data_IF_244225198640
#
_entry.id   IF_244225198640
#
_cell.length_a   1.000
_cell.length_b   1.000
_cell.length_c   1.000
_cell.angle_alpha   90.00
_cell.angle_beta   90.00
_cell.angle_gamma   90.00
#
_symmetry.space_group_name_H-M   'P 1'
#
loop_
_entity.id
_entity.type
_entity.pdbx_description
1 polymer ?
#
# COMPACT_ATOMS: atom_id res chain seq x y z
N UNK A 1 13.16 0.66 -17.99
CA UNK A 1 12.48 0.03 -16.92
C UNK A 1 11.46 0.86 -16.29
N UNK A 2 10.03 0.25 -16.01
CA UNK A 2 9.14 1.34 -15.75
C UNK A 2 8.60 0.58 -13.92
N UNK A 3 8.04 1.92 -12.99
CA UNK A 3 7.80 1.45 -11.97
C UNK A 3 6.90 1.29 -11.67
N UNK A 4 5.52 0.13 -10.93
CA UNK A 4 4.52 0.34 -10.45
C UNK A 4 4.51 0.32 -9.37
N UNK A 5 4.12 1.42 -8.40
CA UNK A 5 3.66 1.15 -7.33
C UNK A 5 2.75 1.39 -6.40
N UNK A 6 2.35 0.49 -6.13
CA UNK A 6 1.46 0.13 -5.60
C UNK A 6 1.09 0.55 -4.25
N UNK A 7 0.39 2.10 -4.19
CA UNK A 7 0.23 2.86 -2.90
C UNK A 7 -1.04 2.07 -2.20
N UNK A 8 -0.41 1.56 -0.93
CA UNK A 8 -2.44 1.55 -0.21
C UNK A 8 -2.32 2.58 1.23
N UNK A 9 -3.23 2.73 1.15
CA UNK A 9 -3.89 3.78 2.13
C UNK A 9 -3.16 3.68 3.49
N UNK A 10 -2.66 4.39 3.99
CA UNK A 10 -2.37 4.34 5.10
C UNK A 10 -0.58 3.54 5.48
N UNK A 11 -0.30 3.23 4.67
CA UNK A 11 1.20 1.98 4.40
C UNK A 11 2.20 3.26 4.05
N UNK A 12 2.81 4.03 4.55
CA UNK A 12 3.96 5.33 4.14
C UNK A 12 3.97 5.84 3.10
N UNK A 13 2.09 6.66 3.11
CA UNK A 13 1.91 6.98 2.05
C UNK A 13 2.25 8.75 1.25
N UNK A 14 2.11 9.73 2.31
CA UNK A 14 1.91 10.54 2.03
C UNK A 14 3.92 11.43 1.65
N UNK A 15 4.18 10.90 2.77
CA UNK A 15 5.88 11.13 3.19
C UNK A 15 6.47 10.85 1.26
N UNK A 16 6.38 9.34 1.10
CA UNK A 16 6.73 9.29 -0.06
C UNK A 16 6.18 9.22 -1.01
N UNK A 17 5.31 9.62 -1.17
CA UNK A 17 4.66 10.40 -2.33
C UNK A 17 5.29 11.58 -3.31
N UNK A 18 5.25 12.46 -1.88
CA UNK A 18 6.02 14.14 -1.87
C UNK A 18 7.57 13.57 -2.08
N UNK A 19 7.91 12.98 -1.85
CA UNK A 19 9.62 12.49 -1.94
C UNK A 19 9.82 11.83 -3.29
N UNK A 20 8.93 11.25 -4.11
CA UNK A 20 9.02 10.36 -5.36
C UNK A 20 8.79 11.31 -6.58
N UNK A 21 7.53 12.60 -5.97
CA UNK A 21 7.49 13.66 -7.01
C UNK A 21 8.32 14.70 -7.28
N UNK A 22 9.34 14.58 -6.12
CA UNK A 22 9.89 16.22 -6.23
C UNK A 22 11.28 15.12 -6.82
N UNK A 23 11.78 13.77 -6.19
CA UNK A 23 12.90 13.32 -7.39
C UNK A 23 13.04 13.51 -8.54
N UNK A 24 11.58 12.63 -9.54
CA UNK A 24 11.62 12.57 -10.92
C UNK A 24 10.69 13.33 -11.64
N UNK A 25 10.59 14.57 -10.81
CA UNK A 25 9.46 15.23 -11.58
C UNK A 25 7.88 14.56 -11.77
N UNK A 26 6.95 16.30 -12.54
CA UNK A 26 5.79 15.76 -12.73
C UNK A 26 5.21 15.29 -14.04
N UNK A 27 6.57 15.02 -14.92
CA UNK A 27 6.39 14.52 -16.18
C UNK A 27 6.68 13.17 -16.37
N UNK A 28 7.31 12.53 -15.32
CA UNK A 28 7.74 10.96 -14.77
C UNK A 28 7.10 10.76 -13.50
N UNK A 29 5.93 11.13 -13.47
CA UNK A 29 5.07 10.86 -12.21
C UNK A 29 3.26 10.66 -12.86
N UNK A 30 3.10 9.30 -13.00
CA UNK A 30 1.70 9.62 -13.38
C UNK A 30 1.02 8.83 -11.85
N UNK A 31 0.03 9.68 -11.67
CA UNK A 31 -1.18 9.47 -10.48
C UNK A 31 -2.29 8.76 -10.80
N UNK A 32 -2.69 7.69 -10.45
CA UNK A 32 -3.61 6.65 -10.49
C UNK A 32 -4.39 6.29 -9.48
N UNK A 33 -5.34 7.49 -9.01
CA UNK A 33 -6.05 7.40 -8.21
C UNK A 33 -7.60 7.22 -8.25
N UNK A 34 -7.51 6.07 -8.50
CA UNK A 34 -8.90 5.29 -9.11
C UNK A 34 -9.92 4.90 -8.00
N UNK A 35 -9.29 4.88 -6.95
CA UNK A 35 -10.18 4.72 -5.03
C UNK A 35 -10.95 3.12 -5.57
N UNK A 36 -10.07 2.16 -5.86
CA UNK A 36 -11.08 0.81 -5.81
C UNK A 36 -11.87 0.25 -5.03
N UNK A 37 -12.00 0.63 -3.75
CA UNK A 37 -12.24 0.43 -2.66
C UNK A 37 -13.42 0.86 -2.40
N UNK A 38 -13.56 2.34 -3.15
CA UNK A 38 -15.04 3.05 -3.18
C UNK A 38 -15.61 1.93 -4.16
N UNK A 39 -15.60 1.22 -4.71
CA UNK A 39 -16.63 0.38 -5.25
C UNK A 39 -16.29 -0.79 -5.36
N UNK A 40 -17.70 -1.63 -5.31
CA UNK A 40 -18.33 -2.73 -5.21
C UNK A 40 -16.83 -3.86 -5.66
N UNK A 41 -17.29 -4.86 -4.72
CA UNK A 41 -16.06 -6.11 -4.71
C UNK A 41 -16.02 -6.68 -6.33
N UNK A 42 -17.02 -7.31 -7.05
CA UNK A 42 -17.42 -7.50 -8.30
C UNK A 42 -16.66 -6.41 -9.42
N UNK A 43 -17.05 -5.13 -9.61
CA UNK A 43 -17.10 -4.03 -10.26
C UNK A 43 -15.53 -3.72 -10.09
N UNK A 44 -14.66 -3.80 -8.64
CA UNK A 44 -13.09 -3.28 -8.51
C UNK A 44 -12.33 -4.21 -9.54
N UNK A 45 -13.02 -5.98 -9.15
CA UNK A 45 -12.48 -6.83 -9.85
C UNK A 45 -12.40 -6.95 -11.02
N UNK A 46 -13.63 -6.76 -12.06
CA UNK A 46 -13.85 -6.41 -13.56
C UNK A 46 -13.38 -5.54 -14.32
N UNK A 47 -13.21 -4.11 -13.29
CA UNK A 47 -12.21 -3.22 -14.07
C UNK A 47 -10.60 -4.12 -14.13
N UNK A 48 -10.21 -4.29 -13.03
CA UNK A 48 -8.59 -4.71 -12.68
C UNK A 48 -8.96 -5.72 -14.11
N UNK A 49 -9.58 -6.67 -13.99
CA UNK A 49 -9.34 -7.78 -15.29
C UNK A 49 -9.27 -6.97 -16.39
N UNK A 50 -10.29 -6.06 -16.91
CA UNK A 50 -10.68 -5.53 -18.27
C UNK A 50 -9.05 -4.74 -18.55
N UNK A 51 -8.80 -3.96 -17.51
CA UNK A 51 -7.52 -3.14 -17.11
C UNK A 51 -6.22 -3.88 -17.24
N UNK A 52 -6.10 -5.12 -17.17
CA UNK A 52 -5.18 -6.16 -17.76
C UNK A 52 -4.71 -6.45 -18.59
N UNK A 53 -5.64 -6.08 -19.68
CA UNK A 53 -5.60 -6.63 -20.96
C UNK A 53 -5.75 -5.28 -21.90
N UNK A 54 -6.61 -4.50 -21.63
CA UNK A 54 -6.74 -2.83 -22.30
C UNK A 54 -5.19 -1.78 -21.91
N UNK A 55 -5.12 -1.92 -20.76
CA UNK A 55 -4.08 -1.16 -20.50
C UNK A 55 -2.70 -0.86 -21.62
N UNK A 56 -2.42 0.34 -22.13
CA UNK A 56 -1.74 0.96 -22.91
C UNK A 56 -0.49 1.02 -21.88
N UNK A 57 1.13 0.92 -22.60
CA UNK A 57 1.77 1.64 -22.08
C UNK A 57 2.03 2.81 -21.42
N UNK A 58 2.16 3.19 -20.17
CA UNK A 58 2.69 4.48 -20.06
C UNK A 58 4.20 5.46 -20.25
N UNK A 59 4.38 6.48 -20.64
CA UNK A 59 5.34 7.13 -20.58
C UNK A 59 6.31 7.57 -19.34
N UNK A 60 5.46 7.64 -18.52
CA UNK A 60 5.80 7.64 -16.92
C UNK A 60 6.57 7.07 -16.63
N UNK A 61 8.19 6.94 -16.21
CA UNK A 61 9.03 6.07 -15.26
C UNK A 61 7.71 5.68 -13.79
N UNK A 62 7.52 6.38 -13.26
CA UNK A 62 6.63 5.75 -12.13
C UNK A 62 5.17 6.10 -12.12
N UNK A 63 4.61 4.87 -11.94
CA UNK A 63 3.21 4.59 -11.73
C UNK A 63 2.62 4.59 -10.42
N UNK A 64 2.40 5.49 -9.87
CA UNK A 64 1.76 5.86 -8.04
C UNK A 64 0.61 5.52 -7.92
N UNK A 65 -0.35 5.23 -7.01
CA UNK A 65 -1.25 5.36 -6.72
C UNK A 65 -2.12 4.25 -5.66
N UNK A 66 -3.95 4.59 -5.50
CA UNK A 66 -4.62 3.89 -5.22
C UNK A 66 -5.64 2.75 -6.47
N UNK A 67 -4.58 1.80 -6.69
CA UNK A 67 -5.45 0.87 -7.82
C UNK A 67 -4.64 -0.41 -7.36
N UNK A 68 -5.58 -1.68 -7.71
CA UNK A 68 -5.31 -2.88 -7.42
C UNK A 68 -4.08 -3.37 -8.17
N UNK A 69 -3.23 -4.32 -7.67
CA UNK A 69 -1.66 -4.32 -8.36
C UNK A 69 -1.87 -5.27 -9.48
N UNK A 70 -3.04 -6.02 -9.74
CA UNK A 70 -3.06 -6.29 -11.28
C UNK A 70 -3.31 -5.91 -12.58
N UNK A 71 -3.70 -3.99 -12.22
CA UNK A 71 -4.44 -3.18 -13.16
C UNK A 71 -3.18 -2.94 -14.48
N UNK A 72 -1.82 -3.46 -14.30
CA UNK A 72 -0.70 -3.37 -15.23
C UNK A 72 -0.15 -4.32 -15.35
N UNK A 73 -0.75 -5.65 -14.66
CA UNK A 73 0.12 -6.42 -14.76
C UNK A 73 -0.60 -7.55 -15.98
N UNK A 74 -0.58 -8.57 -16.46
CA UNK A 74 -1.33 -9.81 -17.38
C UNK A 74 -1.55 -10.74 -16.26
N UNK A 75 -3.21 -10.76 -16.57
CA UNK A 75 -3.78 -11.99 -15.56
C UNK A 75 -3.35 -13.77 -16.58
N UNK A 76 -2.72 -14.80 -15.64
CA UNK A 76 -2.93 -16.30 -16.80
C UNK A 76 -4.07 -16.85 -16.54
N UNK A 77 -5.46 -16.60 -15.95
CA UNK A 77 -6.40 -17.45 -15.80
C UNK A 77 -5.91 -17.53 -14.02
N UNK A 78 -5.10 -17.58 -13.26
CA UNK A 78 -5.38 -18.09 -11.52
C UNK A 78 -4.47 -16.50 -10.92
N UNK A 79 -3.40 -16.06 -11.43
CA UNK A 79 -2.76 -14.80 -10.75
C UNK A 79 -2.14 -13.90 -11.60
N UNK A 80 -2.02 -12.33 -11.29
CA UNK A 80 -1.47 -11.63 -11.94
C UNK A 80 0.03 -11.61 -12.70
N UNK A 81 0.85 -12.01 -13.48
CA UNK A 81 2.21 -11.63 -13.56
C UNK A 81 2.82 -9.95 -13.76
N UNK A 82 3.72 -9.22 -13.14
CA UNK A 82 4.16 -8.53 -14.01
C UNK A 82 4.85 -8.13 -15.61
N UNK A 83 4.57 -7.38 -15.85
CA UNK A 83 5.17 -7.42 -17.80
C UNK A 83 6.23 -7.26 -17.37
N UNK A 84 6.58 -7.58 -19.07
CA UNK A 84 8.53 -7.62 -19.26
C UNK A 84 8.38 -5.61 -18.98
N UNK A 85 9.85 -5.70 -18.29
CA UNK A 85 10.59 -4.09 -18.03
C UNK A 85 9.30 -3.37 -17.15
N UNK A 86 8.18 -3.89 -16.66
CA UNK A 86 7.35 -3.61 -15.42
C UNK A 86 8.10 -3.67 -14.16
N UNK A 87 9.22 -2.93 -13.25
CA UNK A 87 9.09 -3.71 -11.85
C UNK A 87 8.29 -2.95 -10.90
N UNK A 88 7.62 -3.75 -9.66
CA UNK A 88 6.75 -3.65 -8.79
C UNK A 88 7.28 -3.24 -7.40
N UNK A 89 6.64 -1.95 -6.83
CA UNK A 89 7.11 -1.91 -5.59
C UNK A 89 5.68 -1.63 -4.81
N UNK A 90 5.89 -1.76 -3.52
CA UNK A 90 4.47 -1.59 -2.44
C UNK A 90 5.14 -1.47 -1.00
N UNK A 91 4.15 -0.69 -0.07
CA UNK A 91 4.89 -0.59 1.21
C UNK A 91 3.55 -1.43 1.65
N UNK A 92 3.67 -1.76 2.76
CA UNK A 92 2.47 -2.53 3.91
C UNK A 92 2.77 -1.64 5.51
N UNK A 93 2.40 -2.82 5.87
CA UNK A 93 2.08 -1.93 7.71
C UNK A 93 1.44 -3.50 8.47
N UNK A 94 1.62 -3.18 9.93
CA UNK A 94 0.99 -4.03 10.35
C UNK A 94 -0.88 -3.85 10.37
N UNK A 95 -1.46 -5.11 9.56
CA UNK A 95 -3.08 -5.15 9.76
C UNK A 95 -4.00 -4.09 10.66
N UNK A 96 -3.56 -4.05 11.84
CA UNK A 96 -4.27 -3.46 12.89
C UNK A 96 -3.91 -1.59 13.35
N UNK A 97 -2.20 -1.92 13.27
CA UNK A 97 -1.85 -0.49 12.85
C UNK A 97 -2.33 0.25 12.06
N UNK A 98 -2.52 -0.18 10.64
CA UNK A 98 -2.66 0.74 9.56
C UNK A 98 -4.14 1.21 9.66
N UNK A 99 -5.24 0.19 10.11
CA UNK A 99 -6.57 0.12 10.46
C UNK A 99 -6.83 1.11 11.15
N UNK A 100 -5.84 1.48 12.06
CA UNK A 100 -6.90 2.54 13.43
C UNK A 100 -6.22 3.94 12.81
N UNK A 101 -4.52 3.67 12.25
CA UNK A 101 -4.49 4.72 11.75
C UNK A 101 -5.36 5.24 10.78
N UNK A 102 -6.12 4.29 9.54
CA UNK A 102 -7.02 4.79 8.76
C UNK A 102 -7.84 5.26 9.35
N UNK A 103 -8.80 4.97 10.56
CA UNK A 103 -10.02 5.03 11.44
C UNK A 103 -9.80 6.82 11.71
N UNK A 104 -8.58 7.12 12.01
CA UNK A 104 -7.92 8.67 12.94
C UNK A 104 -7.83 9.31 11.46
N UNK A 105 -7.59 9.02 10.31
CA UNK A 105 -7.54 9.85 9.07
C UNK A 105 -8.96 9.77 8.68
N UNK A 106 -9.79 9.17 8.37
CA UNK A 106 -11.26 9.66 7.87
C UNK A 106 -11.95 10.31 8.99
N UNK A 107 -11.75 9.95 10.26
CA UNK A 107 -12.13 11.21 11.38
C UNK A 107 -11.99 12.53 10.90
N UNK A 108 -10.74 13.04 10.70
CA UNK A 108 -10.36 14.67 10.44
C UNK A 108 -10.64 15.27 8.62
N UNK A 109 -11.04 14.07 7.88
CA UNK A 109 -10.42 14.20 6.51
C UNK A 109 -12.11 14.12 6.04
N UNK A 110 -12.20 15.01 5.17
CA UNK A 110 -13.45 14.91 3.96
C UNK A 110 -13.23 14.12 2.80
N UNK A 111 -13.57 12.39 2.35
CA UNK A 111 -13.52 12.26 0.90
C UNK A 111 -15.07 11.77 0.04
N UNK A 112 -15.21 13.31 -0.90
CA UNK A 112 -16.18 13.28 -1.61
C UNK A 112 -16.09 12.54 -2.61
N UNK A 113 -17.17 11.84 -2.66
CA UNK A 113 -17.53 10.78 -3.39
C UNK A 113 -16.82 9.21 -3.03
N UNK A 114 -16.99 9.20 -2.13
CA UNK A 114 -16.63 7.94 -1.50
C UNK A 114 -17.94 7.50 -0.32
N UNK A 115 -18.77 6.42 -1.08
CA UNK A 115 -19.71 6.15 -0.33
C UNK A 115 -19.88 5.38 1.26
N UNK A 116 -18.25 4.68 1.41
CA UNK A 116 -18.13 4.33 2.24
C UNK A 116 -17.96 4.94 3.56
N UNK A 117 -17.12 6.07 3.01
CA UNK A 117 -16.92 7.35 4.07
C UNK A 117 -18.00 8.14 4.33
N UNK A 118 -18.81 8.74 3.21
CA UNK A 118 -19.81 9.22 3.44
C UNK A 118 -20.77 8.80 4.65
N UNK A 119 -21.06 7.40 4.46
CA UNK A 119 -21.11 6.31 5.71
C UNK A 119 -21.14 6.66 7.07
N UNK A 120 -19.61 6.35 7.04
CA UNK A 120 -18.88 6.69 8.21
C UNK A 120 -18.62 7.48 8.96
N UNK A 121 -18.93 8.62 8.17
CA UNK A 121 -19.20 10.21 8.81
C UNK A 121 -20.70 10.12 9.00
N UNK A 122 -21.86 9.78 8.15
CA UNK A 122 -22.98 9.89 8.42
C UNK A 122 -23.30 9.53 9.88
N UNK A 123 -22.87 8.30 9.74
CA UNK A 123 -23.28 6.95 11.17
C UNK A 123 -22.60 7.76 12.19
N UNK A 124 -21.55 8.51 12.39
CA UNK A 124 -20.41 8.34 13.25
C UNK A 124 -19.71 7.30 14.24
N UNK A 125 -19.26 6.45 12.91
CA UNK A 125 -18.81 5.40 13.64
C UNK A 125 -17.82 5.28 14.93
N UNK A 126 -17.72 4.38 15.20
CA UNK A 126 -16.62 4.45 16.55
C UNK A 126 -15.85 3.24 16.12
N UNK A 127 -14.92 2.97 16.44
CA UNK A 127 -13.07 1.98 16.02
C UNK A 127 -13.99 1.13 16.17
N UNK A 128 -14.73 0.77 17.58
CA UNK A 128 -14.89 -0.85 17.36
C UNK A 128 -15.61 -0.84 15.68
N UNK A 129 -16.33 -0.77 15.48
CA UNK A 129 -17.93 -0.74 14.47
C UNK A 129 -16.64 -0.75 13.15
N UNK A 130 -15.65 0.43 12.75
CA UNK A 130 -14.80 0.81 11.88
C UNK A 130 -14.05 -0.87 11.52
N UNK A 131 -13.06 -1.42 12.86
CA UNK A 131 -12.23 -2.02 12.38
C UNK A 131 -12.58 -3.71 12.66
N UNK A 132 -14.28 -4.10 12.81
CA UNK A 132 -15.13 -4.89 12.61
C UNK A 132 -15.94 -4.98 11.17
N UNK A 133 -15.84 -3.93 10.51
CA UNK A 133 -16.11 -3.89 9.03
C UNK A 133 -16.32 -4.55 7.89
N UNK A 134 -17.12 -4.99 7.43
CA UNK A 134 -16.39 -6.01 5.76
C UNK A 134 -15.67 -4.91 4.99
N UNK A 135 -15.98 -3.99 4.91
CA UNK A 135 -15.40 -2.88 3.97
C UNK A 135 -14.04 -2.62 4.06
N UNK A 136 -13.56 -2.68 5.34
CA UNK A 136 -12.10 -2.93 6.25
C UNK A 136 -11.67 -3.79 6.15
N UNK A 137 -12.02 -5.10 6.63
CA UNK A 137 -11.85 -6.49 6.21
C UNK A 137 -10.81 -7.01 5.46
N UNK A 138 -9.32 -7.41 5.76
CA UNK A 138 -8.51 -8.31 4.67
C UNK A 138 -8.12 -6.63 3.59
N UNK A 139 -8.02 -5.16 4.27
CA UNK A 139 -7.46 -4.44 3.22
C UNK A 139 -6.74 -4.76 2.21
N UNK A 140 -5.43 -4.59 2.93
CA UNK A 140 -4.04 -5.05 1.75
C UNK A 140 -4.32 -5.69 0.80
N UNK A 141 -4.71 -7.10 1.04
CA UNK A 141 -4.84 -8.19 0.73
C UNK A 141 -6.02 -8.39 -0.82
N UNK A 142 -7.02 -6.91 -0.36
CA UNK A 142 -7.47 -6.41 -1.19
C UNK A 142 -7.62 -4.86 -2.97
N UNK A 143 -6.08 -4.70 -2.13
CA UNK A 143 -5.32 -4.66 -3.28
C UNK A 143 -4.52 -4.91 -4.09
N UNK A 144 -4.11 -6.18 -3.42
CA UNK A 144 -3.06 -7.06 -3.54
C UNK A 144 -3.67 -8.31 -4.32
N UNK A 145 -4.72 -8.00 -4.70
CA UNK A 145 -5.92 -9.00 -5.10
C UNK A 145 -5.29 -9.59 -6.36
N UNK A 146 -5.08 -11.53 -6.12
CA UNK A 146 -4.35 -12.33 -7.23
C UNK A 146 -2.74 -11.99 -8.08
N UNK A 147 -1.82 -10.94 -7.15
CA UNK A 147 -0.98 -10.63 -7.27
C UNK A 147 -0.02 -10.76 -6.07
N UNK A 148 0.68 -12.32 -6.52
CA UNK A 148 1.79 -12.86 -5.40
C UNK A 148 2.77 -11.80 -4.95
N UNK A 149 3.40 -11.76 -3.31
CA UNK A 149 3.91 -11.09 -2.86
C UNK A 149 5.87 -11.10 -3.47
N UNK A 150 6.02 -12.73 -3.72
CA UNK A 150 7.28 -12.89 -4.40
C UNK A 150 7.42 -12.35 -6.12
N UNK A 151 6.35 -11.41 -6.47
CA UNK A 151 6.31 -10.65 -7.95
C UNK A 151 6.84 -9.02 -7.40
N UNK A 152 6.41 -9.02 -6.37
CA UNK A 152 7.27 -7.92 -6.32
C UNK A 152 9.18 -7.42 -6.24
N UNK A 153 9.09 -6.56 -7.08
CA UNK A 153 10.75 -6.66 -6.50
C UNK A 153 11.02 -5.54 -5.70
N UNK A 154 10.79 -4.76 -4.78
CA UNK A 154 10.56 -4.22 -3.62
C UNK A 154 8.96 -4.28 -2.95
N UNK A 155 9.75 -4.77 -1.25
CA UNK A 155 8.51 -4.32 -0.01
C UNK A 155 8.98 -4.11 0.14
N UNK A 156 8.75 -2.63 1.09
CA UNK A 156 8.64 -2.13 1.91
C UNK A 156 7.90 -2.08 3.37
N UNK A 157 8.29 -2.19 4.54
CA UNK A 157 7.06 -2.19 6.10
C UNK A 157 7.39 -0.51 6.31
N UNK A 158 6.37 -0.17 6.77
CA UNK A 158 5.97 1.24 7.14
C UNK A 158 6.72 1.22 8.66
N UNK A 159 6.62 0.22 9.87
CA UNK A 159 7.81 0.10 11.13
C UNK A 159 9.03 0.17 11.14
N UNK A 160 9.56 -0.39 9.28
CA UNK A 160 10.83 0.21 9.02
C UNK A 160 10.88 1.09 7.99
N UNK A 161 10.31 1.62 7.95
CA UNK A 161 10.15 3.14 6.92
C UNK A 161 11.78 3.50 6.40
N UNK A 162 12.30 4.03 7.47
CA UNK A 162 14.02 4.24 6.87
C UNK A 162 15.01 3.35 6.06
N UNK A 163 14.39 2.28 6.60
CA UNK A 163 15.24 1.17 5.68
C UNK A 163 14.69 0.86 4.72
N UNK A 164 13.19 0.64 4.55
CA UNK A 164 12.41 1.00 3.27
C UNK A 164 12.81 1.79 2.64
N UNK A 165 13.06 2.88 2.88
CA UNK A 165 13.29 3.89 1.18
C UNK A 165 14.70 3.69 1.04
N UNK A 166 15.92 3.13 1.79
CA UNK A 166 16.94 3.04 1.48
C UNK A 166 16.92 2.12 0.18
N UNK A 167 16.22 0.67 0.91
CA UNK A 167 16.17 -0.38 0.01
C UNK A 167 15.55 0.20 -1.43
N UNK A 168 14.30 0.74 -0.95
CA UNK A 168 13.72 1.76 -2.44
C UNK A 168 14.97 1.92 -3.43
N UNK A 169 15.92 3.04 -2.94
CA UNK A 169 16.65 3.48 -3.62
C UNK A 169 17.78 2.40 -4.23
N UNK A 170 17.90 1.38 -3.41
CA UNK A 170 18.74 0.16 -4.09
C UNK A 170 18.08 -0.80 -5.14
N UNK A 171 16.82 -0.81 -4.86
CA UNK A 171 16.16 -1.88 -5.97
C UNK A 171 15.95 -0.93 -7.25
N UNK A 172 15.40 0.53 -6.53
CA UNK A 172 14.99 1.20 -7.78
C UNK A 172 15.99 2.53 -8.10
N UNK A 173 17.19 2.84 -8.68
CA UNK A 173 18.44 3.89 -8.55
C UNK A 173 17.83 5.18 -8.74
N UNK A 174 16.61 5.40 -10.04
CA UNK A 174 15.55 6.42 -10.06
C UNK A 174 15.33 7.13 -8.85
N UNK A 175 14.56 6.29 -7.97
CA UNK A 175 14.39 6.46 -7.01
C UNK A 175 15.07 6.28 -5.58
N UNK A 176 17.36 6.63 -6.10
CA UNK A 176 17.98 6.76 -4.73
C UNK A 176 17.62 7.95 -4.12
N UNK A 177 18.40 8.05 -2.92
CA UNK A 177 18.14 9.45 -2.37
C UNK A 177 17.15 10.26 -1.95
N UNK A 178 16.20 9.41 -2.00
CA UNK A 178 14.53 10.32 -1.73
C UNK A 178 14.74 11.69 -0.69
N UNK A 179 13.90 12.71 -0.97
CA UNK A 179 14.53 13.99 -0.28
C UNK A 179 13.16 13.56 1.34
N UNK A 180 13.34 12.59 1.86
CA UNK A 180 11.98 11.87 3.41
C UNK A 180 12.82 12.82 4.30
N UNK A 181 11.88 14.12 4.56
CA UNK A 181 11.85 14.58 6.07
C UNK A 181 12.00 13.60 7.05
N UNK A 182 13.10 13.45 7.96
CA UNK A 182 12.72 12.30 9.05
C UNK A 182 12.20 12.93 10.46
N UNK A 183 11.32 13.59 9.96
CA UNK A 183 10.27 14.42 10.83
C UNK A 183 9.00 13.44 10.50
N UNK A 184 9.23 12.12 11.10
CA UNK A 184 8.46 11.34 11.30
C UNK A 184 7.32 11.61 12.08
N UNK A 185 7.57 13.35 12.90
CA UNK A 185 6.59 13.92 13.59
C UNK A 185 5.68 14.47 13.14
N UNK A 186 5.00 13.33 12.12
CA UNK A 186 3.07 13.89 11.86
C UNK A 186 2.09 13.56 13.40
N UNK A 187 2.09 14.36 14.00
CA UNK A 187 1.23 13.77 14.82
C UNK A 187 0.09 12.96 14.84
N UNK A 188 -0.42 13.27 13.51
CA UNK A 188 -1.01 12.09 12.39
C UNK A 188 -0.23 10.78 12.41
N UNK A 189 0.25 10.43 12.67
CA UNK A 189 0.59 8.87 12.97
C UNK A 189 0.79 7.98 14.35
N UNK A 190 1.36 9.31 15.58
CA UNK A 190 1.23 9.00 16.26
C UNK A 190 0.34 8.70 17.63
N UNK A 191 -1.20 9.02 16.66
CA UNK A 191 -2.30 9.38 17.16
C UNK A 191 -2.58 7.21 17.30
N UNK A 192 -2.47 7.21 16.01
CA UNK A 192 -2.74 5.44 16.04
C UNK A 192 -1.85 4.36 16.25
N UNK A 193 -0.51 4.84 16.64
CA UNK A 193 0.87 4.01 17.19
C UNK A 193 0.32 3.68 18.95
N UNK A 194 -0.06 5.35 19.58
CA UNK A 194 -0.25 5.02 21.00
C UNK A 194 -1.79 4.58 21.67
N UNK A 195 -2.26 4.17 20.54
CA UNK A 195 -3.59 3.62 20.86
C UNK A 195 -3.82 2.52 21.46
N UNK A 196 -4.02 2.15 23.11
CA UNK A 196 -4.46 0.41 23.73
C UNK A 196 -5.86 0.23 23.20
N UNK A 197 -5.72 -0.80 22.49
CA UNK A 197 -6.88 -1.49 21.89
C UNK A 197 -6.96 -3.00 22.98
N UNK A 198 -8.02 -2.78 23.28
CA UNK A 198 -9.15 -4.00 24.09
C UNK A 198 -8.01 -5.32 23.42
N UNK A 199 -8.15 -6.30 24.06
CA UNK A 199 -7.28 -7.44 23.52
C UNK A 199 -8.31 -8.39 22.99
N UNK A 200 -9.46 -8.63 23.49
CA UNK A 200 -10.28 -9.33 22.61
C UNK A 200 -10.86 -8.53 21.25
N UNK A 201 -11.03 -7.48 21.18
CA UNK A 201 -11.46 -6.65 20.15
C UNK A 201 -10.35 -6.87 19.23
N UNK A 202 -8.70 -6.67 19.74
CA UNK A 202 -7.79 -7.10 18.66
C UNK A 202 -7.31 -8.57 18.30
N UNK A 203 -7.89 -9.29 19.05
CA UNK A 203 -8.07 -10.50 18.89
C UNK A 203 -9.02 -11.42 17.38
N UNK A 204 -10.75 -9.98 17.80
CA UNK A 204 -11.21 -10.47 16.83
C UNK A 204 -10.53 -9.97 15.60
N UNK A 205 -10.39 -8.60 15.72
CA UNK A 205 -10.09 -7.98 14.52
C UNK A 205 -8.61 -8.96 13.59
N UNK A 206 -8.19 -9.67 14.32
CA UNK A 206 -7.04 -10.60 13.64
C UNK A 206 -7.99 -12.04 12.97
N UNK A 207 -8.89 -12.30 13.82
CA UNK A 207 -9.70 -13.40 13.06
C UNK A 207 -10.39 -12.94 11.76
N UNK A 208 -10.93 -11.68 11.76
CA UNK A 208 -11.65 -11.23 10.64
C UNK A 208 -10.54 -11.07 9.64
N UNK A 209 -9.34 -11.00 9.96
CA UNK A 209 -8.53 -9.90 9.13
C UNK A 209 -7.23 -11.70 8.65
N UNK A 210 -7.49 -12.26 8.86
CA UNK A 210 -6.08 -13.19 8.58
C UNK A 210 -5.66 -13.35 7.18
N UNK A 211 -6.13 -13.15 6.05
CA UNK A 211 -5.78 -12.89 4.51
C UNK A 211 -4.40 -11.55 5.01
N UNK A 212 -4.85 -10.23 5.63
CA UNK A 212 -3.82 -9.30 6.05
C UNK A 212 -2.77 -9.91 6.60
N UNK A 213 -3.30 -10.49 7.61
CA UNK A 213 -1.68 -11.20 8.61
C UNK A 213 -1.24 -11.94 7.96
N UNK A 214 -1.81 -13.31 7.19
CA UNK A 214 -0.60 -13.91 6.53
C UNK A 214 -0.18 -13.38 5.47
N UNK A 215 -0.45 -12.33 4.73
CA UNK A 215 0.06 -11.49 3.82
C UNK A 215 1.28 -10.58 4.38
N UNK A 216 1.37 -9.77 5.71
CA UNK A 216 1.83 -9.54 6.39
C UNK A 216 3.13 -9.97 6.87
N UNK A 217 2.75 -11.41 7.41
CA UNK A 217 3.97 -12.26 7.86
C UNK A 217 5.08 -12.74 6.91
N UNK A 218 3.96 -12.62 5.28
CA UNK A 218 5.03 -13.29 4.14
C UNK A 218 6.12 -12.02 4.07
N UNK A 219 5.48 -10.29 4.40
CA UNK A 219 6.47 -9.64 3.50
C UNK A 219 7.55 -9.52 4.32
N UNK A 220 7.44 -9.67 5.79
CA UNK A 220 8.21 -9.46 7.00
C UNK A 220 9.48 -10.03 6.58
N UNK A 221 8.96 -11.53 6.08
CA UNK A 221 10.20 -12.85 5.88
C UNK A 221 10.96 -11.97 3.89
N UNK A 222 10.61 -11.43 3.45
CA UNK A 222 10.77 -11.40 2.28
C UNK A 222 11.44 -9.81 2.68
N UNK A 223 10.83 -9.25 3.48
CA UNK A 223 11.78 -7.52 3.82
C UNK A 223 13.22 -8.02 4.58
N UNK A 224 13.54 -9.08 5.42
CA UNK A 224 14.17 -9.86 6.15
C UNK A 224 15.11 -10.32 4.70
N UNK A 225 14.78 -10.97 4.07
CA UNK A 225 15.86 -11.26 3.01
C UNK A 225 16.74 -10.72 2.20
N UNK A 226 15.51 -9.40 1.67
CA UNK A 226 15.69 -8.60 0.86
C UNK A 226 16.98 -7.33 1.45
N UNK A 227 16.49 -7.03 2.70
CA UNK A 227 17.78 -6.51 3.67
C UNK A 227 19.00 -7.48 3.79
N UNK A 228 18.85 -8.53 4.26
CA UNK A 228 20.40 -9.28 4.65
C UNK A 228 20.92 -9.15 3.25
N UNK A 229 20.25 -9.39 2.17
CA UNK A 229 21.20 -9.49 0.66
C UNK A 229 21.79 -7.85 0.50
N UNK A 230 21.29 -7.19 0.68
CA UNK A 230 22.01 -5.81 0.83
C UNK A 230 22.80 -5.52 1.23
N UNK A 231 22.91 -6.07 2.84
CA UNK A 231 23.59 -6.16 4.15
C UNK A 231 24.98 -7.04 3.10
N UNK A 232 25.31 -8.22 3.10
CA UNK A 232 26.21 -8.97 2.31
C UNK A 232 26.75 -8.01 1.01
N UNK A 233 26.34 -7.50 0.55
CA UNK A 233 26.47 -7.13 -0.94
C UNK A 233 27.31 -5.75 -0.29
N UNK A 234 27.52 -5.38 0.61
CA UNK A 234 28.31 -4.55 0.93
C UNK A 234 27.74 -2.77 0.41
N UNK A 235 26.63 -3.30 -0.55
CA UNK A 235 25.64 -1.57 -0.88
C UNK A 235 24.88 -0.96 0.00
N UNK A 236 24.83 -1.52 1.32
CA UNK A 236 24.20 -1.16 2.59
C UNK A 236 25.37 -1.03 3.61
N UNK A 237 25.59 0.28 4.05
CA UNK A 237 26.77 0.54 5.65
C UNK A 237 25.89 1.66 6.51
#
# INVERSE_FOLDING_TARGET
MRIVFVHIPKAAGTSLKEAILKKVGNDNLYFDYNRPLAKADLQRKAYCLFSSIAARPREEAVIFGHFLAGKYAKFNGYYFKPRKEIAYGVFLRDPLQRAISHFFFWKRTTVDGHRVWERFSRESWSLERFLLSEEHTNFQAKFLWRFPLRQFDFIGLTEHFNDSVKMLGCVFPILKDLPIRTDNSNPQNAVGENYKIDPCLASEFMQRNKLDYALYGQAEKIFSEQKYRFLKSGIWR
#
